data_IF_808814274724
#
_entry.id   IF_808814274724
#
_cell.length_a   1.000
_cell.length_b   1.000
_cell.length_c   1.000
_cell.angle_alpha   90.00
_cell.angle_beta   90.00
_cell.angle_gamma   90.00
#
_symmetry.space_group_name_H-M   'P 1'
#
loop_
_entity.id
_entity.type
_entity.pdbx_description
1 polymer ?
#
# COMPACT_ATOMS: atom_id res chain seq x y z
N UNK A 1 -4.73 -2.19 14.77
CA UNK A 1 -5.85 -2.52 14.03
C UNK A 1 -7.25 -2.50 14.61
N UNK A 2 -8.09 -1.96 14.62
CA UNK A 2 -9.35 -1.73 15.47
C UNK A 2 -10.58 -3.09 14.94
N UNK A 3 -10.03 -3.82 14.06
CA UNK A 3 -10.99 -4.54 13.54
C UNK A 3 -12.42 -4.05 12.77
N UNK A 4 -12.04 -2.72 12.17
CA UNK A 4 -12.84 -1.90 11.71
C UNK A 4 -12.81 -2.41 9.86
N UNK A 5 -13.91 -2.22 8.91
CA UNK A 5 -13.44 -2.28 7.72
C UNK A 5 -13.02 -0.89 7.38
N UNK A 6 -12.23 -0.81 6.57
CA UNK A 6 -11.23 0.24 6.20
C UNK A 6 -11.18 0.71 4.50
N UNK A 7 -11.33 1.75 4.08
CA UNK A 7 -10.90 2.51 2.64
C UNK A 7 -10.15 3.55 2.79
N UNK A 8 -9.06 3.68 2.00
CA UNK A 8 -8.05 4.76 2.04
C UNK A 8 -8.33 4.97 0.66
N UNK A 9 -8.75 6.40 0.09
CA UNK A 9 -8.86 7.16 -0.94
C UNK A 9 -7.19 7.75 -1.24
N UNK A 10 -6.87 7.76 -2.51
CA UNK A 10 -5.72 9.04 -2.79
C UNK A 10 -5.66 9.21 -4.59
N UNK A 11 -5.62 10.32 -4.38
CA UNK A 11 -5.58 10.76 -6.09
C UNK A 11 -4.10 10.42 -5.73
N UNK A 12 -3.78 10.39 -7.23
CA UNK A 12 -2.16 9.86 -8.22
C UNK A 12 -2.01 10.88 -8.45
N UNK A 13 -0.87 11.70 -8.53
CA UNK A 13 -0.11 13.10 -9.01
C UNK A 13 -0.16 14.08 -7.63
N UNK A 14 0.70 14.88 -8.14
CA UNK A 14 0.28 16.26 -7.23
C UNK A 14 0.09 17.38 -8.03
N UNK A 15 -1.10 18.09 -7.44
CA UNK A 15 -1.78 19.16 -8.21
C UNK A 15 -3.61 19.25 -8.13
N UNK A 16 -3.61 17.55 -7.93
CA UNK A 16 -5.34 17.38 -8.00
C UNK A 16 -6.29 17.98 -8.12
N UNK A 17 -6.20 18.45 -9.86
CA UNK A 17 -7.03 19.27 -10.66
C UNK A 17 -8.11 18.40 -10.42
N UNK A 18 -8.54 17.29 -10.72
CA UNK A 18 -10.03 16.45 -10.70
C UNK A 18 -10.36 15.37 -9.20
N UNK A 19 -10.46 16.40 -8.13
CA UNK A 19 -10.91 16.15 -6.96
C UNK A 19 -12.43 15.71 -7.05
N UNK A 20 -12.96 16.62 -7.84
CA UNK A 20 -14.18 16.32 -8.16
C UNK A 20 -14.52 14.62 -8.29
N UNK A 21 -13.93 14.45 -9.36
CA UNK A 21 -13.80 13.25 -10.63
C UNK A 21 -13.14 12.12 -9.02
N UNK A 22 -12.59 12.14 -8.66
CA UNK A 22 -11.82 11.40 -7.52
C UNK A 22 -13.17 11.04 -6.58
N UNK A 23 -13.59 12.00 -5.65
CA UNK A 23 -14.80 12.22 -4.84
C UNK A 23 -15.93 11.65 -5.32
N UNK A 24 -16.29 11.52 -6.54
CA UNK A 24 -17.26 10.63 -7.62
C UNK A 24 -17.27 9.27 -7.81
N UNK A 25 -15.93 8.95 -7.74
CA UNK A 25 -15.68 7.50 -7.88
C UNK A 25 -15.49 6.93 -6.59
N UNK A 26 -14.85 7.92 -5.28
CA UNK A 26 -15.11 7.03 -4.06
C UNK A 26 -16.62 6.67 -3.76
N UNK A 27 -17.24 7.79 -3.95
CA UNK A 27 -18.85 7.65 -3.92
C UNK A 27 -19.67 6.35 -3.98
N UNK A 28 -19.55 6.52 -5.47
CA UNK A 28 -20.04 5.27 -6.53
C UNK A 28 -19.30 4.45 -5.52
N UNK A 29 -18.50 4.34 -5.44
CA UNK A 29 -17.87 2.50 -4.89
C UNK A 29 -18.57 2.33 -3.46
N UNK A 30 -18.26 2.91 -2.58
CA UNK A 30 -18.89 2.77 -1.58
C UNK A 30 -20.18 2.76 -1.72
N UNK A 31 -21.00 3.53 -2.63
CA UNK A 31 -22.48 2.94 -2.49
C UNK A 31 -22.56 1.87 -3.15
N UNK A 32 -22.25 1.37 -4.21
CA UNK A 32 -22.02 -0.18 -5.26
C UNK A 32 -21.61 -1.09 -3.30
N UNK A 33 -20.71 -0.79 -2.92
CA UNK A 33 -20.31 -2.29 -2.17
C UNK A 33 -21.47 -1.93 -1.19
N UNK A 34 -21.72 -1.04 -0.83
CA UNK A 34 -23.18 -0.83 0.81
C UNK A 34 -24.18 -1.59 -0.22
N UNK A 35 -24.68 -1.72 -1.27
CA UNK A 35 -25.93 -1.73 -1.91
C UNK A 35 -25.65 -3.45 -2.09
N UNK A 36 -25.07 -3.84 -2.84
CA UNK A 36 -24.15 -5.44 -2.89
C UNK A 36 -24.03 -6.00 -1.72
N UNK A 37 -24.29 -5.94 -0.42
CA UNK A 37 -23.72 -6.27 1.05
C UNK A 37 -22.29 -6.95 1.41
N UNK A 38 -21.03 -5.92 0.33
CA UNK A 38 -19.83 -6.35 0.52
C UNK A 38 -18.96 -5.98 1.70
N UNK A 39 -19.69 -5.07 2.46
CA UNK A 39 -19.46 -4.12 3.63
C UNK A 39 -18.86 -5.10 4.78
N UNK A 40 -20.15 -5.98 4.62
CA UNK A 40 -19.51 -7.19 6.01
C UNK A 40 -19.41 -6.91 7.34
N UNK A 41 -19.14 -7.91 8.03
CA UNK A 41 -18.98 -7.74 9.64
C UNK A 41 -17.42 -8.14 9.53
N UNK A 42 -16.42 -8.71 8.49
CA UNK A 42 -15.43 -8.97 9.10
C UNK A 42 -14.19 -7.93 8.68
N UNK A 43 -13.15 -7.40 9.58
CA UNK A 43 -12.34 -6.49 9.27
C UNK A 43 -11.49 -6.69 7.62
N UNK A 44 -11.54 -5.63 6.83
CA UNK A 44 -10.92 -5.68 5.75
C UNK A 44 -10.16 -4.28 5.79
N UNK A 45 -8.93 -4.28 4.90
CA UNK A 45 -8.43 -3.04 4.24
C UNK A 45 -8.24 -2.84 2.99
N UNK A 46 -8.54 -1.19 2.24
CA UNK A 46 -9.01 -1.77 0.66
C UNK A 46 -7.71 -0.16 1.06
N UNK A 47 -7.03 -0.15 -0.36
CA UNK A 47 -6.47 0.78 -1.07
C UNK A 47 -6.88 1.17 -2.27
N UNK A 48 -7.47 2.46 -2.53
CA UNK A 48 -7.84 2.96 -3.52
C UNK A 48 -6.90 4.16 -4.48
N UNK A 49 -6.59 3.73 -5.36
CA UNK A 49 -5.90 5.36 -6.11
C UNK A 49 -6.05 5.35 -7.05
N UNK A 50 -7.02 6.71 -7.22
CA UNK A 50 -7.53 7.15 -8.40
C UNK A 50 -6.95 8.09 -9.53
N UNK A 51 -6.45 8.29 -10.79
CA UNK A 51 -6.29 8.62 -11.87
C UNK A 51 -6.09 10.44 -11.34
N UNK A 52 -5.36 11.22 -11.47
CA UNK A 52 -6.03 12.47 -11.64
C UNK A 52 -6.05 13.09 -12.93
N UNK A 53 -7.73 12.47 -13.65
CA UNK A 53 -8.14 12.69 -15.49
C UNK A 53 -9.61 13.49 -14.54
N UNK A 54 -10.63 13.71 -15.70
CA UNK A 54 -12.05 14.24 -15.58
C UNK A 54 -12.54 12.71 -15.97
N UNK A 55 -13.60 13.03 -15.02
CA UNK A 55 -14.69 11.83 -14.33
C UNK A 55 -14.86 11.45 -16.26
N UNK A 56 -15.24 11.74 -17.10
CA UNK A 56 -15.66 10.85 -18.58
C UNK A 56 -14.51 10.22 -19.05
N UNK A 57 -12.75 10.53 -18.82
CA UNK A 57 -11.67 9.68 -19.53
C UNK A 57 -11.29 8.45 -18.41
N UNK A 58 -11.54 8.52 -17.20
CA UNK A 58 -11.61 7.77 -16.22
C UNK A 58 -12.14 6.40 -16.50
N UNK A 59 -11.13 5.04 -16.35
CA UNK A 59 -11.52 3.98 -16.82
C UNK A 59 -12.50 3.03 -15.90
N UNK A 60 -12.85 1.89 -16.22
CA UNK A 60 -13.63 1.19 -14.95
C UNK A 60 -12.42 0.88 -13.85
N UNK A 61 -12.72 0.70 -12.64
CA UNK A 61 -11.79 0.27 -11.58
C UNK A 61 -11.56 -1.21 -11.89
N UNK A 62 -10.26 -1.36 -11.40
CA UNK A 62 -9.85 -2.93 -11.36
C UNK A 62 -8.99 -3.09 -10.10
N UNK A 63 -9.23 -4.46 -9.85
CA UNK A 63 -8.54 -4.87 -8.16
C UNK A 63 -7.24 -4.99 -9.22
N UNK A 64 -5.99 -5.11 -8.21
CA UNK A 64 -4.56 -4.73 -8.56
C UNK A 64 -4.00 -5.52 -6.84
N UNK A 65 -2.80 -6.09 -7.30
CA UNK A 65 -1.81 -5.78 -6.06
C UNK A 65 -0.73 -4.65 -6.06
N UNK A 66 -0.37 -4.48 -5.08
CA UNK A 66 0.65 -3.24 -4.85
C UNK A 66 1.76 -3.57 -5.75
N UNK A 67 2.69 -2.38 -6.52
CA UNK A 67 3.58 -2.43 -7.34
C UNK A 67 5.06 -2.11 -6.14
N UNK A 68 6.05 -2.00 -6.72
CA UNK A 68 7.31 -1.81 -6.23
C UNK A 68 7.86 -0.36 -6.48
N UNK A 69 8.43 0.40 -5.25
CA UNK A 69 9.31 1.78 -5.92
C UNK A 69 10.74 0.95 -5.98
N UNK A 70 11.35 2.34 -6.30
CA UNK A 70 12.84 2.26 -5.90
C UNK A 70 12.77 2.87 -4.95
N UNK A 71 14.10 2.81 -4.12
CA UNK A 71 14.40 3.39 -3.19
C UNK A 71 14.19 4.77 -2.98
N UNK A 72 13.59 5.41 -1.78
CA UNK A 72 13.60 6.64 -1.73
C UNK A 72 14.63 7.42 -2.06
N UNK A 73 14.69 9.07 -2.10
CA UNK A 73 15.66 9.37 -2.85
C UNK A 73 16.61 9.77 -1.81
N UNK A 74 17.92 10.27 -1.80
CA UNK A 74 19.15 10.65 -0.53
C UNK A 74 18.08 11.24 -0.07
N UNK A 75 18.88 11.26 1.51
CA UNK A 75 18.50 12.06 2.94
C UNK A 75 19.42 13.53 2.74
N UNK A 76 18.52 13.85 3.03
CA UNK A 76 19.39 15.74 2.80
C UNK A 76 19.07 16.02 4.25
N UNK A 77 20.73 15.95 4.79
CA UNK A 77 20.90 16.51 6.29
C UNK A 77 20.82 18.30 6.11
N UNK A 78 20.31 18.95 6.74
CA UNK A 78 20.54 20.16 7.38
C UNK A 78 20.35 20.52 9.08
N UNK A 79 21.03 21.86 8.90
CA UNK A 79 21.00 22.14 10.40
C UNK A 79 20.12 23.37 10.65
N UNK A 80 19.67 22.92 11.63
CA UNK A 80 18.46 23.96 11.98
C UNK A 80 18.99 25.45 12.41
N UNK A 81 17.83 26.46 12.55
CA UNK A 81 18.74 27.62 13.23
C UNK A 81 19.56 27.84 14.88
N UNK A 82 19.00 26.27 15.14
CA UNK A 82 19.36 26.43 17.02
C UNK A 82 20.18 25.26 17.04
N UNK A 83 20.74 24.81 15.57
CA UNK A 83 22.29 23.90 16.18
C UNK A 83 21.96 22.22 15.50
N UNK A 84 20.77 21.97 15.76
CA UNK A 84 20.14 20.61 15.60
C UNK A 84 20.16 20.32 14.14
N UNK A 85 20.46 19.08 14.23
CA UNK A 85 20.65 17.97 12.84
C UNK A 85 19.32 17.68 12.27
N UNK A 86 19.04 18.11 11.19
CA UNK A 86 17.34 17.69 10.66
C UNK A 86 17.93 17.18 9.39
N UNK A 87 17.12 16.11 9.78
CA UNK A 87 17.13 14.84 7.96
C UNK A 87 15.89 14.99 7.38
N UNK A 88 15.91 15.42 6.03
CA UNK A 88 14.71 15.55 5.47
C UNK A 88 14.38 14.43 4.58
N UNK A 89 13.68 13.45 4.10
CA UNK A 89 13.36 12.04 3.56
C UNK A 89 13.05 12.93 2.26
N UNK A 90 13.52 12.64 1.02
CA UNK A 90 13.40 12.34 -0.19
C UNK A 90 12.19 12.04 -0.74
N UNK A 91 11.69 12.53 -1.85
CA UNK A 91 10.34 12.11 -2.23
C UNK A 91 10.46 10.37 -2.56
N UNK A 92 9.48 9.63 -2.58
CA UNK A 92 9.69 7.93 -2.74
C UNK A 92 9.93 8.02 -4.18
N UNK A 93 11.05 6.83 -4.53
CA UNK A 93 11.30 6.69 -6.11
C UNK A 93 10.19 6.56 -7.00
N UNK A 94 10.94 6.33 -8.45
CA UNK A 94 10.21 5.96 -9.49
C UNK A 94 9.42 4.42 -8.88
N UNK A 95 8.62 4.04 -9.66
CA UNK A 95 8.13 2.86 -10.01
C UNK A 95 9.24 1.84 -10.08
N UNK A 96 9.46 0.79 -10.03
CA UNK A 96 10.36 -0.46 -10.17
C UNK A 96 9.77 -1.69 -10.72
N UNK A 97 8.36 -1.92 -10.51
CA UNK A 97 7.25 -2.43 -10.56
C UNK A 97 5.90 -1.83 -10.68
N UNK A 98 6.19 -1.76 -12.37
CA UNK A 98 4.84 -1.15 -12.91
C UNK A 98 4.26 -1.92 -14.05
N UNK A 99 4.23 -3.56 -14.08
CA UNK A 99 4.34 -4.19 -14.90
C UNK A 99 2.45 -4.84 -14.87
N UNK A 100 1.77 -4.99 -15.99
CA UNK A 100 0.48 -5.74 -15.96
C UNK A 100 -0.03 -6.29 -14.59
N UNK A 101 -1.35 -6.03 -13.95
CA UNK A 101 -1.83 -6.05 -12.51
C UNK A 101 -1.37 -5.46 -11.24
N UNK A 102 -0.27 -4.25 -11.59
CA UNK A 102 0.08 -3.56 -10.20
C UNK A 102 -1.50 -2.22 -10.24
N UNK A 103 -1.44 -1.68 -9.20
CA UNK A 103 -1.70 -0.53 -8.92
C UNK A 103 -1.08 0.99 -9.81
N UNK A 104 -0.16 0.66 -9.71
CA UNK A 104 0.86 1.77 -10.79
C UNK A 104 0.50 1.30 -12.28
N UNK A 105 0.77 0.10 -13.07
CA UNK A 105 -0.39 0.09 -14.20
C UNK A 105 -1.11 0.48 -14.35
N UNK A 106 -2.35 0.03 -13.59
CA UNK A 106 -3.83 0.16 -13.68
C UNK A 106 -4.09 2.16 -13.65
N UNK A 107 -3.06 2.95 -12.78
CA UNK A 107 -3.61 3.82 -12.55
C UNK A 107 -3.02 4.91 -13.45
N UNK A 108 -1.57 4.36 -14.32
CA UNK A 108 -1.19 4.53 -15.57
C UNK A 108 -1.93 4.68 -16.99
N UNK A 109 -3.01 3.74 -17.04
CA UNK A 109 -3.57 3.12 -17.28
C UNK A 109 -5.46 4.02 -17.77
N UNK A 110 -5.50 5.00 -16.63
CA UNK A 110 -6.50 5.86 -16.52
C UNK A 110 -7.78 4.64 -15.30
N UNK A 111 -7.28 3.59 -15.04
CA UNK A 111 -7.59 3.17 -14.36
C UNK A 111 -8.12 3.02 -12.75
N UNK A 112 -9.08 4.10 -12.06
CA UNK A 112 -8.94 3.47 -10.41
C UNK A 112 -8.71 1.99 -9.73
N UNK A 113 -7.76 1.75 -9.61
CA UNK A 113 -7.29 1.14 -9.30
C UNK A 113 -7.34 0.55 -7.29
N UNK A 114 -8.09 -1.03 -7.20
CA UNK A 114 -8.68 -1.35 -5.82
C UNK A 114 -7.64 -2.16 -5.77
N UNK A 115 -7.11 -2.11 -4.02
CA UNK A 115 -5.93 -3.29 -3.52
C UNK A 115 -6.21 -3.30 -2.27
N UNK A 116 -6.84 -4.94 -2.19
CA UNK A 116 -6.64 -5.00 -0.88
C UNK A 116 -5.47 -5.31 -0.18
N UNK A 117 -5.78 -4.98 1.06
CA UNK A 117 -4.48 -5.24 2.20
C UNK A 117 -4.79 -5.71 3.19
N UNK A 118 -3.55 -6.51 3.63
CA UNK A 118 -3.53 -7.11 4.96
C UNK A 118 -2.44 -6.56 5.83
N UNK A 119 -3.01 -6.61 7.45
CA UNK A 119 -1.99 -5.58 8.24
C UNK A 119 -1.03 -6.73 8.80
N UNK A 120 -1.52 -7.85 8.37
CA UNK A 120 -1.10 -8.52 9.50
C UNK A 120 0.22 -9.32 8.57
N UNK A 121 1.66 -8.99 8.56
CA UNK A 121 2.93 -9.59 8.04
C UNK A 121 3.82 -10.49 8.41
N UNK A 122 3.09 -11.47 8.89
CA UNK A 122 3.50 -13.07 9.65
C UNK A 122 3.53 -13.55 8.31
N UNK A 123 4.29 -14.20 7.95
CA UNK A 123 4.51 -15.05 6.86
C UNK A 123 3.92 -16.46 7.66
N UNK A 124 2.44 -16.75 7.52
CA UNK A 124 1.92 -17.59 8.47
C UNK A 124 1.95 -19.27 7.64
N UNK A 125 1.98 -19.17 6.11
CA UNK A 125 2.42 -20.19 5.75
C UNK A 125 4.05 -20.77 6.13
N UNK A 126 5.01 -20.18 6.46
CA UNK A 126 6.57 -20.41 6.64
C UNK A 126 6.68 -20.85 8.02
N UNK A 127 5.56 -20.16 9.02
CA UNK A 127 5.86 -20.45 10.60
C UNK A 127 6.64 -21.87 10.93
N UNK A 128 5.97 -22.80 10.22
CA UNK A 128 6.04 -24.12 10.62
C UNK A 128 7.86 -24.70 10.17
N UNK A 129 7.84 -24.67 9.13
CA UNK A 129 9.32 -24.54 8.69
C UNK A 129 10.61 -24.07 9.14
N UNK A 130 9.91 -22.77 9.51
CA UNK A 130 11.06 -21.71 10.51
C UNK A 130 11.57 -22.45 11.98
N UNK A 131 10.00 -23.04 12.35
CA UNK A 131 9.91 -23.94 13.26
C UNK A 131 10.84 -24.80 13.57
N UNK A 132 10.86 -25.68 12.80
CA UNK A 132 11.54 -26.98 12.36
C UNK A 132 12.86 -26.44 11.77
N UNK A 133 13.29 -25.47 11.48
CA UNK A 133 14.49 -25.23 11.51
C UNK A 133 15.35 -24.65 12.36
N UNK A 134 14.92 -23.85 13.07
CA UNK A 134 15.13 -23.40 14.58
C UNK A 134 15.52 -24.61 15.43
N UNK A 135 14.37 -25.54 15.85
CA UNK A 135 14.69 -26.93 16.96
C UNK A 135 15.63 -27.62 16.17
N UNK A 136 16.07 -27.83 14.85
CA UNK A 136 17.47 -28.11 14.50
C UNK A 136 18.87 -27.38 14.42
N UNK A 137 18.52 -26.25 14.47
CA UNK A 137 19.94 -25.30 15.00
C UNK A 137 19.96 -25.76 16.01
N UNK A 138 19.33 -25.42 17.04
CA UNK A 138 19.60 -25.15 18.64
C UNK A 138 19.32 -26.93 19.02
N UNK A 139 18.87 -27.99 18.67
CA UNK A 139 18.66 -29.37 19.20
C UNK A 139 20.56 -29.78 19.98
N UNK A 140 21.33 -29.32 19.45
CA UNK A 140 22.89 -29.86 20.12
C UNK A 140 23.33 -28.48 20.65
N UNK A 141 23.40 -27.13 21.08
CA UNK A 141 23.83 -26.14 22.28
C UNK A 141 22.54 -25.20 22.47
N UNK A 142 22.39 -24.59 23.79
CA UNK A 142 21.50 -23.48 23.93
C UNK A 142 21.75 -22.58 23.53
N UNK A 143 21.19 -21.41 23.08
CA UNK A 143 21.76 -19.96 22.58
C UNK A 143 22.63 -19.45 23.37
N UNK A 144 23.74 -18.79 22.69
CA UNK A 144 24.79 -18.79 23.44
C UNK A 144 26.21 -19.40 24.08
N UNK A 145 25.65 -20.49 23.92
CA UNK A 145 27.02 -21.96 23.84
C UNK A 145 28.00 -21.73 23.09
N UNK A 146 28.12 -20.79 21.82
CA UNK A 146 29.13 -21.09 20.50
C UNK A 146 29.71 -19.82 20.89
N UNK A 147 30.85 -19.82 21.48
CA UNK A 147 31.95 -18.97 21.42
C UNK A 147 32.72 -19.32 20.16
#
# INVERSE_FOLDING_TARGET
LFGVPAIAFSQVEKGWQHLDAAAAVARDLVMQMTQQGLLGTQPWLLNVNIPNLPLPELQPVKVCRLGRRHAAEKVITQISPRGETMYWIGSAGAAKDEGEGTDFHATANGHPSLTPLKVDLSDHDRLGYWAQSIRQIYASAPVGARA
#
